data_IF_733974054956
#
_entry.id   IF_733974054956
#
_cell.length_a   1.000
_cell.length_b   1.000
_cell.length_c   1.000
_cell.angle_alpha   90.00
_cell.angle_beta   90.00
_cell.angle_gamma   90.00
#
_symmetry.space_group_name_H-M   'P 1'
#
loop_
_entity.id
_entity.type
_entity.pdbx_description
1 polymer ?
#
# COMPACT_ATOMS: atom_id res chain seq x y z
N UNK A 1 -21.11 1.07 -6.57
CA UNK A 1 -19.97 2.22 -5.27
C UNK A 1 -18.74 0.77 -4.72
N UNK A 2 -19.19 -0.41 -4.61
CA UNK A 2 -18.09 -1.33 -4.86
C UNK A 2 -17.20 -1.33 -5.94
N UNK A 3 -17.99 -1.47 -6.83
CA UNK A 3 -17.27 -2.19 -8.06
C UNK A 3 -15.97 -0.75 -8.36
N UNK A 4 -16.41 0.69 -8.48
CA UNK A 4 -15.26 1.53 -8.98
C UNK A 4 -13.85 1.59 -8.17
N UNK A 5 -14.07 0.83 -6.76
CA UNK A 5 -12.46 0.63 -5.74
C UNK A 5 -11.87 -0.56 -6.10
N UNK A 6 -12.46 -1.70 -6.59
CA UNK A 6 -11.71 -2.57 -6.83
C UNK A 6 -11.07 -2.70 -8.59
N UNK A 7 -11.70 -1.87 -9.29
CA UNK A 7 -11.03 -1.54 -10.59
C UNK A 7 -10.10 -0.36 -10.71
N UNK A 8 -10.16 0.34 -9.93
CA UNK A 8 -9.16 1.64 -9.00
C UNK A 8 -8.02 0.54 -8.66
N UNK A 9 -7.63 -0.01 -7.79
CA UNK A 9 -7.06 -0.79 -7.25
C UNK A 9 -6.45 -2.06 -8.09
N UNK A 10 -6.59 -2.49 -8.70
CA UNK A 10 -6.90 -3.52 -10.22
C UNK A 10 -5.62 -2.07 -11.14
N UNK A 11 -5.99 -1.32 -11.37
CA UNK A 11 -5.47 -0.08 -12.30
C UNK A 11 -4.00 0.03 -11.60
N UNK A 12 -3.93 0.44 -10.51
CA UNK A 12 -3.20 1.02 -10.05
C UNK A 12 -2.28 -0.31 -9.36
N UNK A 13 -2.27 -1.46 -9.46
CA UNK A 13 -1.79 -2.64 -8.89
C UNK A 13 -0.56 -2.85 -10.26
N UNK A 14 -1.77 -2.80 -11.20
CA UNK A 14 -0.55 -2.60 -12.81
C UNK A 14 -0.09 -1.78 -12.93
N UNK A 15 -0.21 -0.40 -12.38
CA UNK A 15 0.73 0.47 -12.71
C UNK A 15 2.08 0.36 -11.30
N UNK A 16 1.91 -0.13 -10.56
CA UNK A 16 3.11 -0.42 -9.16
C UNK A 16 4.19 -1.34 -10.19
N UNK A 17 3.69 -2.60 -11.19
CA UNK A 17 3.92 -3.93 -11.83
C UNK A 17 4.96 -2.97 -12.73
N UNK A 18 4.70 -2.06 -13.71
CA UNK A 18 4.93 -1.77 -14.77
C UNK A 18 6.27 -0.15 -13.94
N UNK A 19 6.01 -0.07 -12.97
CA UNK A 19 7.20 1.02 -12.06
C UNK A 19 8.04 0.25 -11.29
N UNK A 20 7.79 -0.89 -10.90
CA UNK A 20 8.95 -1.73 -10.83
C UNK A 20 9.60 -2.63 -11.67
N UNK A 21 9.13 -2.56 -12.58
CA UNK A 21 10.09 -3.29 -14.03
C UNK A 21 10.79 -2.44 -14.95
N UNK A 22 10.67 -0.82 -14.64
CA UNK A 22 11.40 0.32 -15.15
C UNK A 22 12.13 0.62 -13.95
N UNK A 23 12.57 0.47 -12.46
CA UNK A 23 13.01 0.54 -11.63
C UNK A 23 12.38 1.56 -11.03
N UNK A 24 11.55 2.19 -10.74
CA UNK A 24 11.07 3.44 -10.22
C UNK A 24 10.41 2.98 -8.87
N UNK A 25 11.06 2.75 -8.05
CA UNK A 25 10.53 2.38 -6.80
C UNK A 25 10.02 3.24 -6.09
N UNK A 26 10.51 4.46 -6.01
CA UNK A 26 9.70 5.69 -5.43
C UNK A 26 7.98 5.49 -5.93
N UNK A 27 7.50 5.38 -6.97
CA UNK A 27 6.30 5.68 -7.61
C UNK A 27 5.54 4.38 -7.39
N UNK A 28 6.18 3.01 -7.76
CA UNK A 28 5.54 1.70 -6.93
C UNK A 28 5.18 1.78 -5.91
N UNK A 29 6.10 2.16 -5.06
CA UNK A 29 5.48 3.15 -3.37
C UNK A 29 4.31 3.53 -3.04
N UNK A 30 4.40 4.55 -3.97
CA UNK A 30 3.15 5.49 -3.66
C UNK A 30 1.81 5.11 -4.39
N UNK A 31 2.28 4.35 -5.23
CA UNK A 31 0.73 3.86 -5.78
C UNK A 31 0.60 2.22 -4.93
N UNK A 32 1.70 1.53 -4.21
CA UNK A 32 0.90 0.56 -3.16
C UNK A 32 0.67 0.83 -2.09
N UNK A 33 1.46 2.36 -1.57
CA UNK A 33 0.60 2.78 -0.52
C UNK A 33 -1.21 3.72 -0.58
N UNK A 34 -1.45 4.34 -2.13
CA UNK A 34 -2.81 4.30 -2.38
C UNK A 34 -3.56 3.03 -2.35
N UNK A 35 -3.27 1.75 -2.71
CA UNK A 35 -3.97 0.86 -2.68
C UNK A 35 -4.56 0.06 -1.17
N UNK A 36 -3.08 0.31 -0.63
CA UNK A 36 -3.38 0.02 0.53
C UNK A 36 -4.26 0.90 1.31
N UNK A 37 -4.46 2.27 1.03
CA UNK A 37 -5.52 3.14 1.68
C UNK A 37 -6.99 2.96 1.10
N UNK A 38 -7.07 2.30 0.15
CA UNK A 38 -8.18 1.74 -0.53
C UNK A 38 -8.96 1.00 0.31
N UNK A 39 -8.36 -0.25 0.65
CA UNK A 39 -8.45 -1.27 0.98
C UNK A 39 -8.95 -1.24 2.50
N UNK A 40 -8.29 -0.27 2.92
CA UNK A 40 -8.57 0.54 4.32
C UNK A 40 -10.09 1.20 4.28
N UNK A 41 -10.45 2.06 3.73
CA UNK A 41 -11.41 2.38 3.47
C UNK A 41 -12.72 1.75 3.37
N UNK A 42 -12.20 0.63 2.52
CA UNK A 42 -13.32 -0.72 2.12
C UNK A 42 -13.23 -1.54 3.34
N UNK A 43 -12.82 -1.23 4.72
CA UNK A 43 -12.60 -2.12 5.49
C UNK A 43 -11.59 -3.33 5.68
N UNK A 44 -11.37 -3.46 4.56
CA UNK A 44 -10.27 -4.80 3.73
C UNK A 44 -9.10 -5.20 4.57
N UNK A 45 -8.88 -4.68 6.37
CA UNK A 45 -7.98 -4.62 6.59
C UNK A 45 -6.78 -5.55 6.37
N UNK A 46 -7.04 -7.04 6.22
CA UNK A 46 -5.77 -7.86 5.96
C UNK A 46 -5.20 -7.62 4.19
N UNK A 47 -5.96 -6.67 3.65
CA UNK A 47 -5.07 -6.32 2.46
C UNK A 47 -4.69 -5.17 2.07
N UNK A 48 -5.43 -3.98 3.08
CA UNK A 48 -5.01 -2.94 3.41
C UNK A 48 -3.27 -2.76 4.17
N UNK A 49 -3.13 -4.43 5.09
CA UNK A 49 -1.63 -4.46 5.55
C UNK A 49 -0.62 -4.93 4.56
N UNK A 50 -1.28 -5.66 3.87
CA UNK A 50 -0.08 -6.24 2.82
C UNK A 50 0.49 -5.03 1.78
N UNK A 51 -0.57 -4.23 1.00
CA UNK A 51 -0.24 -3.11 0.35
C UNK A 51 0.47 -1.85 0.98
N UNK A 52 0.49 -1.98 2.28
CA UNK A 52 0.84 -0.91 3.15
C UNK A 52 2.54 -1.35 3.43
N UNK A 53 2.45 -2.74 3.94
CA UNK A 53 3.75 -3.46 3.99
C UNK A 53 4.59 -3.07 2.69
N UNK A 54 4.20 -3.26 1.47
CA UNK A 54 5.17 -3.36 0.35
C UNK A 54 5.01 -1.88 -0.11
N UNK A 55 4.98 -1.17 0.01
CA UNK A 55 4.98 0.11 0.55
C UNK A 55 5.90 0.63 0.89
N UNK A 56 5.74 0.64 2.32
CA UNK A 56 7.22 0.37 3.43
C UNK A 56 8.30 0.00 2.84
N UNK A 57 8.62 -1.50 2.07
CA UNK A 57 9.33 -1.74 2.07
C UNK A 57 10.48 -1.02 0.76
N UNK A 58 9.47 -0.48 -0.16
CA UNK A 58 9.86 0.18 -1.26
C UNK A 58 10.12 1.10 -0.83
N UNK A 59 9.82 1.89 0.08
CA UNK A 59 10.30 3.36 0.71
C UNK A 59 11.31 3.25 1.72
N UNK A 60 11.94 1.79 2.58
CA UNK A 60 12.74 1.62 2.81
C UNK A 60 14.27 1.50 2.23
N UNK A 61 13.97 0.87 0.90
CA UNK A 61 14.68 0.39 -0.09
C UNK A 61 14.72 2.07 -1.10
N UNK A 62 14.31 2.78 -1.02
CA UNK A 62 15.15 4.24 -1.47
C UNK A 62 15.59 5.29 -0.48
N UNK A 63 15.62 4.29 0.78
CA UNK A 63 16.09 5.65 1.57
C UNK A 63 15.25 6.37 2.40
N UNK A 64 13.70 6.11 2.13
CA UNK A 64 12.91 6.93 2.55
C UNK A 64 12.38 6.82 3.94
N UNK A 65 13.05 6.56 4.84
CA UNK A 65 12.59 5.83 6.30
C UNK A 65 11.53 6.80 6.90
N UNK A 66 11.53 8.12 6.68
CA UNK A 66 10.17 8.27 7.08
C UNK A 66 8.98 7.78 6.79
N UNK A 67 8.70 7.87 5.22
CA UNK A 67 7.72 7.48 4.90
C UNK A 67 7.27 5.74 5.15
N UNK A 68 8.50 4.74 5.06
CA UNK A 68 8.25 3.83 5.57
C UNK A 68 7.95 3.50 7.18
N UNK A 69 7.96 4.45 7.98
CA UNK A 69 7.76 4.57 9.50
C UNK A 69 6.40 5.01 9.27
N UNK A 70 5.73 5.71 8.99
CA UNK A 70 4.75 5.96 8.31
C UNK A 70 3.74 4.93 8.33
N UNK A 71 4.03 4.01 6.92
CA UNK A 71 3.01 2.90 6.32
C UNK A 71 3.33 1.83 8.25
N UNK A 72 4.76 1.77 8.26
CA UNK A 72 4.62 1.05 9.85
C UNK A 72 3.96 1.06 10.75
N UNK A 73 3.72 2.30 11.29
CA UNK A 73 2.42 2.79 12.00
C UNK A 73 1.16 2.31 11.94
N UNK A 74 0.80 2.51 10.65
CA UNK A 74 -0.29 2.35 9.92
C UNK A 74 -0.76 0.78 9.97
N UNK A 75 0.34 -0.21 9.64
CA UNK A 75 0.01 -1.55 9.92
C UNK A 75 0.16 -1.66 11.04
N UNK A 76 0.61 -1.36 12.11
CA UNK A 76 0.31 -1.70 13.48
C UNK A 76 -0.89 -1.39 14.17
N UNK A 77 -1.34 -0.41 13.72
CA UNK A 77 -2.23 0.57 13.83
C UNK A 77 -3.88 -0.84 13.50
N UNK A 78 -4.08 -1.24 12.12
CA UNK A 78 -4.89 -2.05 11.68
C UNK A 78 -4.20 -3.43 11.86
N UNK A 79 -3.83 -3.92 12.41
CA UNK A 79 -3.27 -4.90 13.20
C UNK A 79 -4.18 -5.48 14.48
N UNK A 80 -4.08 -4.07 15.21
CA UNK A 80 -4.30 -3.49 16.70
C UNK A 80 -5.96 -3.65 16.24
N UNK A 81 -6.39 -3.46 15.25
CA UNK A 81 -7.97 -3.32 15.29
C UNK A 81 -8.71 -5.02 15.01
N UNK A 82 -7.12 -6.13 14.16
CA UNK A 82 -7.65 -7.06 13.99
C UNK A 82 -8.14 -8.01 14.93
N UNK A 83 -7.09 -7.44 16.15
CA UNK A 83 -7.18 -8.46 17.15
C UNK A 83 -7.87 -8.51 17.94
N UNK A 84 -8.85 -7.75 17.57
CA UNK A 84 -10.14 -7.00 18.92
C UNK A 84 -11.74 -7.92 18.20
#
# INVERSE_FOLDING_TARGET
MISDFHDTAEALNNAVTLFLEIGRLNMAARYSKDIGEIYQQEQDLENAAVYLNRAADLFDSEGQSSQANSMTQKIAEIYAQLEK
#
